data_IF_627218852616
#
_entry.id   IF_627218852616
#
_cell.length_a   1.000
_cell.length_b   1.000
_cell.length_c   1.000
_cell.angle_alpha   90.00
_cell.angle_beta   90.00
_cell.angle_gamma   90.00
#
_symmetry.space_group_name_H-M   'P 1'
#
loop_
_entity.id
_entity.type
_entity.pdbx_description
1 polymer ?
#
# COMPACT_ATOMS: atom_id res chain seq x y z
N UNK A 1 3.52 29.00 31.82
CA UNK A 1 4.38 27.97 30.96
C UNK A 1 4.15 27.87 30.05
N UNK A 2 5.14 28.35 28.67
CA UNK A 2 4.66 28.02 27.71
C UNK A 2 5.53 26.45 27.25
N UNK A 3 4.68 25.59 26.79
CA UNK A 3 5.31 23.85 26.35
C UNK A 3 5.83 24.59 24.65
N UNK A 4 7.24 25.12 24.30
CA UNK A 4 7.83 24.88 23.40
C UNK A 4 8.08 23.37 22.46
N UNK A 5 6.93 22.70 22.21
CA UNK A 5 7.36 21.69 20.77
C UNK A 5 8.57 21.73 20.40
N UNK A 6 9.38 21.15 20.49
CA UNK A 6 10.81 21.45 19.59
C UNK A 6 10.28 20.08 18.81
N UNK A 7 10.25 20.43 17.14
CA UNK A 7 9.71 19.43 15.87
C UNK A 7 11.13 18.77 15.68
N UNK A 8 11.27 17.61 15.99
CA UNK A 8 12.15 16.66 15.64
C UNK A 8 12.44 17.15 13.76
N UNK A 9 13.34 17.35 13.12
CA UNK A 9 13.26 17.14 11.62
C UNK A 9 13.45 15.61 11.44
N UNK A 10 12.74 15.06 10.48
CA UNK A 10 12.93 14.06 9.70
C UNK A 10 14.01 14.36 8.74
N UNK A 11 15.16 13.00 9.36
CA UNK A 11 16.63 13.36 8.25
C UNK A 11 15.97 12.54 6.57
N UNK A 12 16.29 13.92 5.74
CA UNK A 12 16.08 13.04 4.86
C UNK A 12 17.46 12.33 4.21
N UNK A 13 16.92 10.78 3.84
CA UNK A 13 17.90 10.21 3.39
C UNK A 13 18.04 10.79 1.89
N UNK A 14 19.13 10.70 1.83
CA UNK A 14 19.81 10.90 0.19
C UNK A 14 18.96 10.04 -0.59
N UNK A 15 18.67 11.22 -1.72
CA UNK A 15 18.39 10.49 -3.48
C UNK A 15 19.26 10.92 -3.89
N UNK A 16 20.12 9.60 -4.23
CA UNK A 16 21.42 9.29 -5.01
C UNK A 16 20.78 9.81 -6.52
N UNK A 17 20.80 10.72 -6.84
CA UNK A 17 21.23 10.83 -8.33
C UNK A 17 22.10 10.47 -8.94
N UNK A 18 21.78 9.15 -9.88
CA UNK A 18 22.73 8.68 -11.21
C UNK A 18 22.07 9.73 -12.13
N UNK A 19 23.15 10.53 -12.33
CA UNK A 19 22.23 11.62 -13.24
C UNK A 19 22.35 10.93 -14.76
N UNK A 20 21.74 11.47 -15.61
CA UNK A 20 22.17 10.62 -17.20
C UNK A 20 23.32 11.35 -17.68
N UNK A 21 23.10 10.27 -18.92
CA UNK A 21 24.92 10.05 -19.81
C UNK A 21 25.69 9.47 -19.40
N UNK A 22 25.80 8.24 -20.66
CA UNK A 22 26.97 8.29 -21.03
C UNK A 22 26.21 7.81 -22.64
N UNK A 23 26.50 8.39 -23.90
CA UNK A 23 25.72 8.05 -24.97
C UNK A 23 27.17 7.92 -25.79
N UNK A 24 27.28 6.35 -25.92
CA UNK A 24 28.79 5.81 -26.90
C UNK A 24 27.87 5.83 -28.08
N UNK A 25 28.64 5.96 -28.83
CA UNK A 25 28.07 5.57 -30.65
C UNK A 25 28.18 4.23 -30.84
N UNK A 26 28.02 4.23 -31.80
CA UNK A 26 27.64 2.79 -32.68
C UNK A 26 28.58 2.42 -33.90
N UNK A 27 29.57 1.86 -33.83
CA UNK A 27 30.43 1.14 -34.85
C UNK A 27 31.34 0.50 -34.49
N UNK A 28 32.16 -0.29 -34.35
CA UNK A 28 32.08 -1.21 -35.52
C UNK A 28 31.62 -3.18 -35.60
N UNK A 29 31.42 -3.29 -36.60
CA UNK A 29 31.14 -5.01 -36.74
C UNK A 29 31.73 -5.91 -35.97
N UNK A 30 31.09 -6.68 -35.65
CA UNK A 30 30.91 -8.42 -35.50
C UNK A 30 29.51 -8.85 -34.73
N UNK A 31 29.09 -9.92 -36.01
CA UNK A 31 28.06 -10.77 -35.98
C UNK A 31 27.99 -12.17 -36.42
N UNK A 32 27.21 -13.01 -36.25
CA UNK A 32 26.24 -13.04 -35.64
C UNK A 32 26.70 -14.56 -34.29
N UNK A 33 25.91 -15.16 -33.72
CA UNK A 33 24.96 -16.12 -34.02
C UNK A 33 23.80 -17.08 -33.53
N UNK A 34 22.25 -17.15 -32.80
CA UNK A 34 21.40 -17.69 -32.80
C UNK A 34 21.48 -17.98 -30.98
N UNK A 35 20.10 -18.18 -30.50
CA UNK A 35 19.07 -18.16 -31.02
C UNK A 35 17.57 -17.14 -30.55
N UNK A 36 16.85 -16.94 -31.45
CA UNK A 36 15.72 -16.29 -32.10
C UNK A 36 15.08 -15.27 -30.36
N UNK A 37 14.79 -14.56 -30.61
CA UNK A 37 13.48 -13.48 -29.93
C UNK A 37 12.89 -12.35 -30.71
N UNK A 38 12.12 -12.04 -30.89
CA UNK A 38 11.64 -11.09 -31.72
C UNK A 38 10.10 -11.87 -32.61
N UNK A 39 8.66 -11.53 -32.77
CA UNK A 39 8.23 -10.06 -32.57
C UNK A 39 6.99 -9.78 -31.86
N UNK A 40 6.85 -8.45 -30.89
CA UNK A 40 6.26 -7.09 -31.26
C UNK A 40 4.98 -6.58 -32.39
N UNK A 41 4.61 -6.20 -31.49
CA UNK A 41 3.44 -5.23 -32.62
C UNK A 41 3.33 -4.62 -31.46
N UNK A 42 3.45 -2.90 -31.87
CA UNK A 42 2.97 -1.69 -31.55
C UNK A 42 1.44 -1.79 -31.78
N UNK A 43 0.92 -1.68 -31.12
CA UNK A 43 -0.85 -0.83 -31.36
C UNK A 43 -0.47 0.50 -30.01
N UNK A 44 -0.53 1.79 -30.17
CA UNK A 44 -0.60 2.99 -30.22
C UNK A 44 -2.62 3.20 -29.82
N UNK A 45 -3.11 2.74 -29.56
CA UNK A 45 -4.46 2.96 -29.36
C UNK A 45 -4.43 4.18 -28.06
N UNK A 46 -4.66 5.53 -28.49
CA UNK A 46 -4.95 6.23 -27.40
C UNK A 46 -6.53 6.70 -26.92
N UNK A 47 -7.04 6.28 -25.45
CA UNK A 47 -7.76 6.71 -24.66
C UNK A 47 -7.72 7.31 -24.09
N UNK A 48 -9.22 8.24 -24.37
CA UNK A 48 -9.66 9.54 -23.69
C UNK A 48 -8.73 9.86 -22.38
N UNK A 49 -9.11 10.57 -21.57
CA UNK A 49 -9.05 11.35 -20.58
C UNK A 49 -10.11 10.79 -19.69
N UNK A 50 -10.66 9.69 -19.46
CA UNK A 50 -11.87 9.41 -18.67
C UNK A 50 -11.79 10.94 -17.67
N UNK A 51 -12.94 11.69 -17.45
CA UNK A 51 -12.79 12.16 -16.39
C UNK A 51 -12.43 11.59 -14.91
N UNK A 52 -11.38 12.52 -14.00
CA UNK A 52 -10.93 11.56 -13.20
C UNK A 52 -12.53 11.62 -11.97
N UNK A 53 -13.22 11.07 -12.25
CA UNK A 53 -14.44 10.59 -11.19
C UNK A 53 -13.51 9.93 -10.14
N UNK A 54 -13.54 10.47 -8.84
CA UNK A 54 -13.01 10.66 -7.73
C UNK A 54 -13.10 9.12 -7.26
N UNK A 55 -12.08 7.65 -7.87
CA UNK A 55 -12.24 6.34 -7.67
C UNK A 55 -13.18 6.33 -6.47
N UNK A 56 -14.23 5.92 -6.15
CA UNK A 56 -14.98 5.64 -4.75
C UNK A 56 -14.36 4.75 -4.02
N UNK A 57 -13.75 5.27 -3.03
CA UNK A 57 -13.23 4.74 -2.35
C UNK A 57 -13.85 3.81 -1.38
N UNK A 58 -13.38 2.26 -1.27
CA UNK A 58 -13.91 0.80 -1.26
C UNK A 58 -13.58 1.61 0.60
N UNK A 59 -14.39 1.78 1.28
CA UNK A 59 -14.00 2.06 2.79
C UNK A 59 -14.15 0.31 3.77
N UNK A 60 -13.44 0.35 4.13
CA UNK A 60 -13.42 -1.14 4.87
C UNK A 60 -13.67 -0.81 6.20
N UNK A 61 -14.57 -1.61 7.54
CA UNK A 61 -14.43 -1.68 8.74
C UNK A 61 -13.39 -1.79 9.21
N UNK A 62 -13.35 -1.14 11.05
CA UNK A 62 -12.15 -0.95 11.33
C UNK A 62 -11.79 -2.97 12.05
N UNK A 63 -12.62 -3.62 12.09
CA UNK A 63 -12.90 -5.10 12.13
C UNK A 63 -12.25 -5.90 10.60
N UNK A 64 -12.78 -5.64 10.12
CA UNK A 64 -11.77 -6.26 8.58
C UNK A 64 -10.79 -5.71 8.89
N UNK A 65 -10.31 -4.97 9.03
CA UNK A 65 -8.61 -4.29 8.33
C UNK A 65 -8.23 -5.40 9.70
N UNK A 66 -8.45 -5.42 11.15
CA UNK A 66 -8.32 -6.30 12.20
C UNK A 66 -7.76 -7.99 11.86
N UNK A 67 -9.00 -8.35 11.21
CA UNK A 67 -8.57 -9.97 11.10
C UNK A 67 -8.13 -9.90 9.39
N UNK A 68 -7.72 -8.88 8.81
CA UNK A 68 -6.66 -9.16 8.04
C UNK A 68 -5.40 -9.23 8.25
N UNK A 69 -4.96 -8.05 9.41
CA UNK A 69 -3.88 -7.89 10.02
C UNK A 69 -3.25 -9.45 10.97
N UNK A 70 -4.44 -9.84 11.86
CA UNK A 70 -4.25 -10.74 12.74
C UNK A 70 -4.07 -12.12 11.55
N UNK A 71 -4.54 -12.22 10.23
CA UNK A 71 -4.30 -13.47 9.46
C UNK A 71 -2.39 -13.28 9.05
N UNK A 72 -2.60 -11.85 8.50
CA UNK A 72 -1.04 -11.51 8.03
C UNK A 72 -0.06 -12.14 9.45
N UNK A 73 -0.25 -12.14 10.97
CA UNK A 73 0.02 -12.54 12.02
C UNK A 73 0.19 -14.07 11.94
N UNK A 74 -0.42 -14.82 11.86
CA UNK A 74 -0.91 -16.18 12.54
C UNK A 74 -1.55 -17.05 11.32
N UNK A 75 -1.56 -16.69 9.94
CA UNK A 75 -2.28 -17.63 9.08
C UNK A 75 -1.35 -18.27 8.43
N UNK A 76 -0.72 -19.58 8.40
CA UNK A 76 0.43 -20.55 7.53
C UNK A 76 0.51 -19.96 6.45
N UNK A 77 -0.77 -19.98 5.51
CA UNK A 77 -0.76 -19.78 4.26
C UNK A 77 0.15 -18.61 3.54
N UNK A 78 -0.03 -17.42 4.73
CA UNK A 78 0.30 -15.92 4.32
C UNK A 78 0.65 -15.21 5.26
N UNK A 79 1.84 -15.89 6.56
CA UNK A 79 2.29 -15.22 7.84
C UNK A 79 3.29 -14.42 7.06
N UNK A 80 3.30 -12.79 7.26
CA UNK A 80 4.72 -12.25 6.84
C UNK A 80 4.52 -12.07 5.21
N UNK A 81 3.54 -12.49 4.21
CA UNK A 81 3.68 -12.28 2.91
C UNK A 81 2.82 -11.08 2.87
N UNK A 82 2.54 -10.02 2.76
CA UNK A 82 1.70 -9.01 2.56
C UNK A 82 1.03 -9.12 0.80
N UNK A 83 1.77 -9.94 -0.04
CA UNK A 83 0.95 -9.94 -1.49
C UNK A 83 0.11 -11.08 -1.55
N UNK A 84 0.31 -12.54 -0.44
CA UNK A 84 -0.74 -13.51 -0.44
C UNK A 84 -1.47 -13.11 0.78
N UNK A 85 -1.48 -12.44 1.15
CA UNK A 85 -2.51 -12.16 2.68
C UNK A 85 -3.86 -10.99 1.41
N UNK A 86 -3.10 -9.97 0.90
CA UNK A 86 -3.79 -9.13 -0.13
C UNK A 86 -5.03 -10.06 -1.51
N UNK A 87 -4.36 -11.34 -1.87
CA UNK A 87 -5.09 -12.11 -2.74
C UNK A 87 -5.88 -12.86 -1.48
N UNK A 88 -6.01 -13.30 -0.82
CA UNK A 88 -6.69 -13.78 -0.08
C UNK A 88 -7.85 -12.97 0.61
N UNK A 89 -7.74 -11.69 0.99
CA UNK A 89 -8.76 -11.15 0.96
C UNK A 89 -9.53 -10.01 -0.19
N UNK A 90 -9.31 -10.10 -1.28
CA UNK A 90 -9.40 -9.69 -2.29
C UNK A 90 -9.07 -7.87 -1.92
N UNK A 91 -8.12 -7.43 -1.54
CA UNK A 91 -7.79 -6.34 -1.64
C UNK A 91 -6.31 -5.98 -1.88
N UNK A 92 -6.13 -4.69 -1.76
CA UNK A 92 -4.64 -4.29 -2.49
C UNK A 92 -3.48 -4.16 -1.41
N UNK A 93 -2.43 -4.85 -1.63
CA UNK A 93 -1.25 -4.78 -0.83
C UNK A 93 -1.14 -3.78 -0.20
N UNK A 94 -0.87 -2.23 -0.73
CA UNK A 94 -0.49 -0.70 -0.07
C UNK A 94 -1.61 -0.95 0.76
N UNK A 95 -2.74 -1.44 0.85
CA UNK A 95 -4.02 -1.60 2.04
C UNK A 95 -3.03 -1.59 3.05
N UNK A 96 -2.75 -2.75 2.61
CA UNK A 96 -2.21 -4.12 4.02
C UNK A 96 -1.01 -3.34 4.44
N UNK A 97 0.70 -2.47 3.72
CA UNK A 97 1.48 -1.54 4.15
C UNK A 97 0.68 -0.25 4.77
N UNK A 98 -0.10 0.54 4.42
CA UNK A 98 -0.80 1.14 5.28
C UNK A 98 -1.40 0.96 6.71
N UNK A 99 -2.57 -0.11 6.85
CA UNK A 99 -2.92 -0.43 7.89
C UNK A 99 -1.23 -1.21 9.01
N UNK A 100 -0.73 -1.90 8.61
CA UNK A 100 0.40 -2.34 9.04
C UNK A 100 1.20 -0.71 10.01
N UNK A 101 1.46 0.31 8.92
CA UNK A 101 1.87 1.46 9.77
C UNK A 101 0.82 2.21 11.00
N UNK A 102 -0.53 1.82 10.74
CA UNK A 102 -1.83 2.54 11.82
C UNK A 102 -2.10 1.78 12.67
N UNK A 103 -1.21 0.56 12.84
CA UNK A 103 -1.86 -0.59 13.60
C UNK A 103 -2.50 -0.52 15.01
N UNK A 104 -1.37 0.08 15.64
CA UNK A 104 -1.75 0.54 16.90
C UNK A 104 -3.32 1.07 17.34
N UNK A 105 -2.87 2.45 16.31
CA UNK A 105 -4.21 3.70 15.96
C UNK A 105 -5.42 2.51 15.55
N UNK A 106 -5.21 1.84 14.92
CA UNK A 106 -6.59 0.79 14.23
C UNK A 106 -7.26 0.15 15.33
N UNK A 107 -6.44 -0.55 16.53
CA UNK A 107 -6.71 -1.33 17.77
C UNK A 107 -7.57 -0.47 18.75
N UNK A 108 -6.98 0.87 19.13
CA UNK A 108 -7.32 1.99 19.80
C UNK A 108 -8.97 2.25 19.53
N UNK A 109 -9.02 2.79 17.87
CA UNK A 109 -10.05 2.55 17.43
C UNK A 109 -11.36 2.11 17.71
N UNK A 110 -11.01 0.44 17.77
CA UNK A 110 -11.97 -0.46 17.62
C UNK A 110 -12.38 -0.72 19.08
N UNK A 111 -11.46 -0.58 19.92
CA UNK A 111 -11.50 -0.25 21.55
C UNK A 111 -12.51 0.64 22.31
N UNK A 112 -12.24 2.06 21.49
CA UNK A 112 -13.00 3.07 21.54
C UNK A 112 -15.00 3.00 21.51
N UNK A 113 -14.81 2.26 19.88
CA UNK A 113 -15.72 1.64 19.34
C UNK A 113 -16.65 0.44 20.70
N UNK A 114 -15.93 -0.45 21.08
CA UNK A 114 -16.50 -1.13 21.82
C UNK A 114 -17.01 -0.49 23.32
N UNK A 115 -16.38 0.04 23.63
CA UNK A 115 -16.46 0.61 25.03
C UNK A 115 -17.75 1.34 24.92
N UNK A 116 -18.00 2.43 24.22
CA UNK A 116 -18.94 3.13 23.58
C UNK A 116 -19.93 2.56 23.02
N UNK A 117 -20.09 1.51 23.02
CA UNK A 117 -21.38 0.21 22.59
C UNK A 117 -21.95 -0.47 23.77
N UNK A 118 -20.69 -0.68 24.89
CA UNK A 118 -21.48 -1.31 26.20
C UNK A 118 -22.21 -0.09 27.19
N UNK A 119 -22.03 1.35 26.93
CA UNK A 119 -22.12 2.35 27.69
C UNK A 119 -23.65 2.52 27.17
N UNK A 120 -24.27 2.16 25.96
CA UNK A 120 -25.38 2.19 25.54
C UNK A 120 -27.03 1.36 26.20
N UNK A 121 -26.48 0.43 27.21
CA UNK A 121 -27.42 -0.66 27.23
C UNK A 121 -27.85 -0.37 29.02
N UNK A 122 -27.74 0.65 29.43
CA UNK A 122 -27.59 0.68 30.92
C UNK A 122 -28.86 1.46 31.30
N UNK A 123 -29.78 2.68 29.86
CA UNK A 123 -30.81 3.56 30.55
C UNK A 123 -31.97 3.42 30.08
N UNK A 124 -31.76 1.78 29.87
CA UNK A 124 -33.73 1.36 29.36
C UNK A 124 -34.45 0.02 30.44
N UNK A 125 -34.22 0.52 31.73
CA UNK A 125 -34.76 -0.05 32.56
C UNK A 125 -34.97 0.78 33.63
N UNK A 126 -36.40 0.87 33.69
CA UNK A 126 -37.42 1.83 34.15
C UNK A 126 -37.10 0.99 36.29
#
# INVERSE_FOLDING_TARGET
FVVRKTVIPMVVSDNSAMAHGIKREWEEGTVPPTTEKHTKSDEKKGGKPDSKGMSSRRIFSPQFKLLVLNSYRTDSDCKGNQRATARKYGIHRRQIQKWLQMESNLRLTVQAVSENRVNKSEDEVA
#
